data_IF_127538949349
#
_entry.id   IF_127538949349
#
_cell.length_a   1.000
_cell.length_b   1.000
_cell.length_c   1.000
_cell.angle_alpha   90.00
_cell.angle_beta   90.00
_cell.angle_gamma   90.00
#
_symmetry.space_group_name_H-M   'P 1'
#
loop_
_entity.id
_entity.type
_entity.pdbx_description
1 polymer ?
#
# COMPACT_ATOMS: atom_id res chain seq x y z
N UNK A 1 -5.77 3.22 35.76
CA UNK A 1 -7.20 3.03 35.23
C UNK A 1 -6.56 4.35 33.55
N UNK A 2 -6.98 4.04 32.86
CA UNK A 2 -7.28 5.05 31.39
C UNK A 2 -6.80 3.90 30.45
N UNK A 3 -7.84 3.46 29.60
CA UNK A 3 -7.70 2.38 28.54
C UNK A 3 -7.48 3.27 26.98
N UNK A 4 -6.33 2.81 26.63
CA UNK A 4 -5.91 3.55 25.30
C UNK A 4 -6.31 1.70 24.43
N UNK A 5 -7.41 1.78 24.10
CA UNK A 5 -8.15 0.49 23.38
C UNK A 5 -7.71 0.84 22.10
N UNK A 6 -6.34 0.49 21.59
CA UNK A 6 -5.89 0.81 20.21
C UNK A 6 -6.82 -0.69 19.66
N UNK A 7 -7.48 -0.34 18.82
CA UNK A 7 -9.02 -1.48 18.16
C UNK A 7 -8.13 -2.60 17.68
N UNK A 8 -8.33 -3.86 17.56
CA UNK A 8 -8.33 -4.94 17.14
C UNK A 8 -8.82 -4.84 15.89
N UNK A 9 -7.70 -5.02 15.05
CA UNK A 9 -8.58 -5.03 13.64
C UNK A 9 -7.23 -6.32 12.97
N UNK A 10 -7.89 -8.00 13.89
CA UNK A 10 -7.21 -9.33 13.66
C UNK A 10 -8.63 -10.08 12.72
N UNK A 11 -9.24 -9.38 12.14
CA UNK A 11 -9.89 -9.95 10.81
C UNK A 11 -9.89 -9.36 9.39
N UNK A 12 -8.81 -9.85 8.28
CA UNK A 12 -8.81 -9.99 7.02
C UNK A 12 -7.18 -10.44 6.95
N UNK A 13 -6.75 -10.98 6.83
CA UNK A 13 -5.12 -10.59 6.46
C UNK A 13 -4.67 -11.30 5.12
N UNK A 14 -5.72 -11.60 4.15
CA UNK A 14 -5.56 -12.17 3.02
C UNK A 14 -6.26 -11.52 1.92
N UNK A 15 -7.54 -10.61 2.22
CA UNK A 15 -8.12 -9.99 1.18
C UNK A 15 -7.75 -8.71 1.35
N UNK A 16 -6.72 -8.37 1.94
CA UNK A 16 -6.04 -6.78 1.94
C UNK A 16 -4.49 -6.52 1.16
N UNK A 17 -4.44 -7.77 0.79
CA UNK A 17 -3.06 -7.83 0.02
C UNK A 17 -3.03 -7.30 -1.55
N UNK A 18 -2.63 -6.57 -2.56
CA UNK A 18 -3.16 -5.74 -3.27
C UNK A 18 -1.54 -6.33 -4.39
N UNK A 19 -1.76 -7.05 -5.97
CA UNK A 19 -0.93 -7.85 -6.47
C UNK A 19 -0.34 -6.36 -7.35
N UNK A 20 0.79 -6.73 -8.26
CA UNK A 20 1.04 -5.64 -8.79
C UNK A 20 0.23 -4.77 -9.48
N UNK A 21 -0.88 -5.46 -10.37
CA UNK A 21 -1.71 -5.00 -11.40
C UNK A 21 -2.52 -4.07 -10.60
N UNK A 22 -3.02 -4.18 -9.34
CA UNK A 22 -4.06 -4.05 -8.80
C UNK A 22 -3.41 -2.18 -8.22
N UNK A 23 -2.45 -2.65 -8.23
CA UNK A 23 -1.50 -1.26 -8.00
C UNK A 23 -1.33 -0.73 -8.61
N UNK A 24 -0.99 -0.67 -9.98
CA UNK A 24 -0.98 -0.14 -11.31
C UNK A 24 -2.33 0.68 -11.50
N UNK A 25 -2.90 -0.11 -11.45
CA UNK A 25 -4.62 0.21 -11.48
C UNK A 25 -5.05 1.27 -10.68
N UNK A 26 -4.77 0.94 -9.45
CA UNK A 26 -5.01 1.99 -8.59
C UNK A 26 -4.46 3.33 -8.50
N UNK A 27 -3.48 3.38 -8.87
CA UNK A 27 -2.19 4.81 -9.06
C UNK A 27 -2.11 5.11 -10.60
N UNK A 28 -3.11 4.64 -11.75
CA UNK A 28 -2.65 4.52 -13.22
C UNK A 28 -1.04 5.12 -13.63
N UNK A 29 -0.30 3.87 -12.71
CA UNK A 29 0.98 4.42 -13.27
C UNK A 29 1.48 3.28 -14.34
N UNK A 30 2.73 3.42 -14.31
CA UNK A 30 3.39 2.33 -15.42
C UNK A 30 4.23 1.47 -14.48
N UNK A 31 4.63 -0.06 -14.81
CA UNK A 31 5.29 -0.90 -14.29
C UNK A 31 6.89 -0.31 -13.87
N UNK A 32 7.65 1.04 -15.12
CA UNK A 32 8.24 1.73 -14.90
C UNK A 32 8.60 2.49 -13.27
N UNK A 33 7.67 3.04 -13.31
CA UNK A 33 7.29 3.83 -11.53
C UNK A 33 6.92 3.22 -11.10
N UNK A 34 5.86 2.18 -10.84
CA UNK A 34 6.67 1.30 -9.45
C UNK A 34 8.02 0.44 -9.54
N UNK A 35 8.09 0.21 -10.36
CA UNK A 35 9.83 0.02 -10.18
C UNK A 35 10.48 0.61 -9.43
N UNK A 36 10.56 2.22 -9.87
CA UNK A 36 11.00 3.38 -9.17
C UNK A 36 10.99 3.26 -8.17
N UNK A 37 9.26 3.29 -7.53
CA UNK A 37 8.81 3.82 -6.46
C UNK A 37 9.63 2.47 -5.57
N UNK A 38 9.29 1.37 -6.05
CA UNK A 38 10.09 0.50 -5.04
C UNK A 38 11.80 0.39 -4.61
N UNK A 39 12.37 1.00 -5.38
CA UNK A 39 13.64 1.40 -5.86
C UNK A 39 13.88 2.76 -4.63
N UNK A 40 12.91 3.12 -4.35
CA UNK A 40 12.63 4.76 -3.74
C UNK A 40 12.71 4.08 -2.53
N UNK A 41 12.11 2.80 -2.28
CA UNK A 41 11.06 2.51 -0.63
C UNK A 41 10.03 3.32 -0.21
N UNK A 42 9.38 4.03 -1.73
CA UNK A 42 8.63 4.50 -1.19
C UNK A 42 7.15 3.90 -1.04
N UNK A 43 7.09 2.66 -1.19
CA UNK A 43 5.76 1.61 -1.29
C UNK A 43 6.36 0.91 -0.26
N UNK A 44 6.55 -0.18 0.76
CA UNK A 44 6.62 -1.42 0.98
C UNK A 44 5.70 -2.62 0.23
N UNK A 45 6.88 -3.62 0.02
CA UNK A 45 6.28 -4.91 -0.46
C UNK A 45 6.64 -6.06 -0.08
N UNK A 46 5.84 -7.07 -0.33
CA UNK A 46 6.03 -8.33 0.91
C UNK A 46 6.01 -9.47 -0.72
N UNK A 47 6.97 -10.14 -0.33
CA UNK A 47 6.98 -11.20 -1.10
C UNK A 47 6.57 -12.68 -0.74
N UNK A 48 4.98 -13.05 -1.34
CA UNK A 48 4.77 -14.30 -1.18
C UNK A 48 4.62 -15.28 -2.29
N UNK A 49 5.46 -16.23 -2.40
CA UNK A 49 5.53 -17.37 -3.18
C UNK A 49 6.03 -17.33 -4.42
N UNK A 50 6.86 -15.87 -4.15
CA UNK A 50 7.64 -15.39 -5.86
C UNK A 50 6.97 -14.46 -6.16
N UNK A 51 5.94 -13.84 -5.36
CA UNK A 51 4.84 -12.81 -6.24
C UNK A 51 5.19 -11.61 -5.45
N UNK A 52 4.69 -10.52 -6.19
CA UNK A 52 4.95 -9.32 -5.05
C UNK A 52 3.47 -8.70 -4.70
N UNK A 53 3.21 -8.68 -3.54
CA UNK A 53 2.48 -7.98 -2.91
C UNK A 53 2.27 -6.77 -1.73
N UNK A 54 1.50 -5.87 -2.18
CA UNK A 54 1.40 -5.16 -1.30
C UNK A 54 0.34 -4.65 -0.35
N UNK A 55 0.62 -4.56 0.71
CA UNK A 55 -0.92 -3.98 1.93
C UNK A 55 -1.45 -2.78 1.40
N UNK A 56 -3.03 -2.91 1.40
CA UNK A 56 -3.77 -1.97 0.99
C UNK A 56 -4.05 -0.87 1.52
N UNK A 57 -3.37 -0.46 2.91
CA UNK A 57 -3.32 0.23 4.07
C UNK A 57 -2.15 0.78 3.57
N UNK A 58 -0.93 0.59 3.21
CA UNK A 58 0.54 1.43 2.54
C UNK A 58 -0.31 1.77 1.55
N UNK A 59 -0.57 1.28 0.62
CA UNK A 59 -1.03 1.85 -0.77
C UNK A 59 -1.71 3.09 -0.65
N UNK A 60 -3.41 3.03 0.13
CA UNK A 60 -3.93 3.87 0.36
C UNK A 60 -3.54 5.30 1.51
N UNK A 61 -2.52 5.16 2.00
CA UNK A 61 -2.04 6.07 3.02
C UNK A 61 -1.31 6.62 1.65
N UNK A 62 -0.42 5.95 1.01
CA UNK A 62 0.56 6.89 -0.15
C UNK A 62 -0.43 7.60 -1.11
N UNK A 63 -1.50 6.93 -1.82
CA UNK A 63 -2.49 7.59 -2.45
C UNK A 63 -3.06 9.09 -1.76
N UNK A 64 -3.70 9.05 -0.52
CA UNK A 64 -4.31 10.04 -0.16
C UNK A 64 -3.03 10.97 0.33
N UNK A 65 -1.57 10.59 0.58
CA UNK A 65 -0.28 11.62 0.92
C UNK A 65 -0.07 12.38 -0.40
N UNK A 66 -0.32 11.58 -1.72
CA UNK A 66 -0.14 12.07 -2.66
C UNK A 66 -1.06 13.35 -3.11
N UNK A 67 -2.02 12.79 -3.17
CA UNK A 67 -3.32 13.70 -3.37
C UNK A 67 -3.52 15.23 -2.77
N UNK A 68 -2.95 14.90 -1.13
CA UNK A 68 -2.74 15.99 -0.68
C UNK A 68 -1.56 17.29 -0.94
N UNK A 69 -0.59 16.62 -1.52
CA UNK A 69 0.17 17.52 -1.74
C UNK A 69 0.42 18.57 -2.91
N UNK A 70 -1.13 17.64 -4.18
CA UNK A 70 -1.74 18.28 -5.04
C UNK A 70 -2.39 19.84 -4.77
N UNK A 71 -2.92 19.94 -3.76
CA UNK A 71 -4.21 20.80 -3.11
C UNK A 71 -3.72 22.03 -2.62
N UNK A 72 -1.82 21.98 -3.01
CA UNK A 72 -1.38 23.45 -1.77
C UNK A 72 -0.48 23.85 -2.86
#
# INVERSE_FOLDING_TARGET
MMSTKKQEKFVTHERNLLDTNDVKSMFRISDRTLRRWRNKKLLKSVIIVGCLYYRREDVMSLMVSKFRDEIK
#
